data_IF_037143664709
#
_entry.id   IF_037143664709
#
_cell.length_a   1.000
_cell.length_b   1.000
_cell.length_c   1.000
_cell.angle_alpha   90.00
_cell.angle_beta   90.00
_cell.angle_gamma   90.00
#
_symmetry.space_group_name_H-M   'P 1'
#
loop_
_entity.id
_entity.type
_entity.pdbx_description
1 polymer ?
#
# COMPACT_ATOMS: atom_id res chain seq x y z
N UNK A 1 5.45 -9.55 -9.74
CA UNK A 1 4.85 -9.53 -8.54
C UNK A 1 5.16 -8.19 -7.66
N UNK A 2 4.04 -7.37 -7.18
CA UNK A 2 4.16 -6.41 -6.25
C UNK A 2 4.70 -6.86 -5.21
N UNK A 3 5.80 -6.11 -4.44
CA UNK A 3 6.41 -5.79 -3.44
C UNK A 3 6.03 -4.39 -2.58
N UNK A 4 5.13 -5.10 -1.50
CA UNK A 4 4.81 -3.77 -0.65
C UNK A 4 6.09 -3.70 0.81
N UNK A 5 6.58 -3.06 1.14
CA UNK A 5 7.67 -2.55 2.61
C UNK A 5 5.96 -1.54 3.75
N UNK A 6 6.42 -2.15 4.71
CA UNK A 6 5.87 -1.74 5.67
C UNK A 6 5.86 -1.80 6.94
N UNK A 7 5.27 -1.29 8.04
CA UNK A 7 5.78 -1.25 9.92
C UNK A 7 5.61 0.11 10.27
N UNK A 8 5.76 0.07 11.44
CA UNK A 8 5.75 1.06 12.42
C UNK A 8 6.53 2.57 11.65
N UNK A 9 6.23 3.75 11.13
CA UNK A 9 7.16 4.52 10.82
C UNK A 9 8.74 4.65 11.89
N UNK A 10 9.78 4.85 11.68
CA UNK A 10 11.01 4.53 12.09
C UNK A 10 11.52 3.49 12.41
N UNK A 11 10.61 1.89 11.99
CA UNK A 11 11.42 0.98 11.65
C UNK A 11 12.39 0.69 10.99
N UNK A 12 12.76 1.46 10.08
CA UNK A 12 13.97 1.00 9.66
C UNK A 12 13.07 0.78 7.85
N UNK A 13 11.88 1.30 7.42
CA UNK A 13 11.11 0.93 6.52
C UNK A 13 11.93 1.10 5.24
N UNK A 14 12.46 2.71 4.96
CA UNK A 14 13.04 3.44 4.54
C UNK A 14 14.92 2.70 3.83
N UNK A 15 15.10 2.38 5.05
CA UNK A 15 16.76 1.54 4.89
C UNK A 15 16.46 0.08 3.57
N UNK A 16 15.18 -0.75 4.12
CA UNK A 16 14.73 -1.54 3.31
C UNK A 16 14.24 -1.46 1.80
N UNK A 17 13.30 -0.43 1.80
CA UNK A 17 13.42 -0.12 0.03
C UNK A 17 14.70 0.77 -0.50
N UNK A 18 15.80 1.45 0.35
CA UNK A 18 16.71 1.44 -0.29
C UNK A 18 17.30 0.18 -0.62
N UNK A 19 18.12 -0.30 0.05
CA UNK A 19 18.39 -2.21 -0.31
C UNK A 19 18.04 -2.35 -1.90
N UNK A 20 16.19 -2.75 -1.46
CA UNK A 20 15.56 -3.06 -2.79
C UNK A 20 16.17 -2.70 -3.97
N UNK A 21 15.66 -1.03 -4.13
CA UNK A 21 16.07 -0.07 -4.65
C UNK A 21 17.75 -0.22 -5.54
N UNK A 22 18.21 -0.77 -5.03
CA UNK A 22 19.59 -1.28 -5.44
C UNK A 22 19.98 -2.20 -6.24
N UNK A 23 18.69 -2.88 -6.26
CA UNK A 23 19.02 -4.59 -7.18
C UNK A 23 18.29 -3.41 -8.76
N UNK A 24 19.08 -4.56 -9.48
CA UNK A 24 18.63 -3.63 -10.79
C UNK A 24 17.56 -4.36 -11.73
N UNK A 25 16.40 -5.57 -11.25
CA UNK A 25 15.29 -5.64 -11.34
C UNK A 25 14.17 -4.83 -10.36
N UNK A 26 14.11 -4.41 -9.34
CA UNK A 26 13.31 -3.77 -8.28
C UNK A 26 13.48 -2.29 -8.09
N UNK A 27 12.38 -1.93 -8.44
CA UNK A 27 11.94 -0.55 -8.67
C UNK A 27 11.09 0.09 -7.32
N UNK A 28 11.21 0.39 -6.03
CA UNK A 28 10.29 0.56 -4.77
C UNK A 28 10.36 2.21 -5.14
N UNK A 29 10.93 3.72 -5.17
CA UNK A 29 11.07 5.03 -4.85
C UNK A 29 10.44 5.32 -3.58
N UNK A 30 10.06 6.72 -3.79
CA UNK A 30 10.08 7.11 -2.78
C UNK A 30 8.48 6.95 -1.77
N UNK A 31 8.11 7.43 -0.97
CA UNK A 31 7.03 7.39 -0.61
C UNK A 31 5.79 7.79 -1.26
N UNK A 32 4.73 7.36 -1.46
CA UNK A 32 3.78 8.07 -2.47
C UNK A 32 2.94 8.93 -2.18
N UNK A 33 2.74 8.51 -0.46
CA UNK A 33 1.58 9.20 0.46
C UNK A 33 0.32 8.96 0.20
N UNK A 34 -0.44 8.72 -1.16
CA UNK A 34 -1.48 8.59 -1.40
C UNK A 34 -2.13 7.63 -1.25
N UNK A 35 -1.50 6.47 -1.45
CA UNK A 35 -2.03 4.97 -1.55
C UNK A 35 -2.61 5.01 -0.15
N UNK A 36 -1.69 5.13 1.10
CA UNK A 36 -2.31 4.97 2.23
C UNK A 36 -3.79 5.40 2.18
N UNK A 37 -3.53 6.86 1.99
CA UNK A 37 -5.15 7.55 1.79
C UNK A 37 -6.26 6.89 1.23
N UNK A 38 -6.22 6.56 -0.19
CA UNK A 38 -7.17 6.26 -0.64
C UNK A 38 -7.59 4.80 -0.16
N UNK A 39 -6.49 3.71 0.14
CA UNK A 39 -7.05 2.97 1.23
C UNK A 39 -7.68 3.04 2.07
N UNK A 40 -7.42 3.64 2.87
CA UNK A 40 -8.22 4.45 4.33
C UNK A 40 -9.42 4.81 3.90
N UNK A 41 -9.68 5.83 2.82
CA UNK A 41 -11.24 6.18 2.72
C UNK A 41 -11.67 4.81 1.99
N UNK A 42 -11.21 4.41 1.19
CA UNK A 42 -12.49 2.93 0.87
C UNK A 42 -12.45 2.47 2.25
N UNK A 43 -11.71 1.74 2.97
CA UNK A 43 -11.53 1.55 4.61
C UNK A 43 -12.92 2.23 5.58
N UNK A 44 -13.37 3.66 5.35
CA UNK A 44 -14.20 4.34 5.75
C UNK A 44 -15.56 3.79 5.17
N UNK A 45 -15.70 4.15 3.74
CA UNK A 45 -16.71 3.70 3.52
C UNK A 45 -17.39 2.40 3.97
N UNK A 46 -16.30 1.09 3.44
CA UNK A 46 -16.97 0.09 3.85
C UNK A 46 -17.15 -0.24 5.42
N UNK A 47 -16.97 0.26 6.72
CA UNK A 47 -17.16 0.48 7.80
C UNK A 47 -18.50 1.34 8.51
N UNK A 48 -18.90 2.10 6.88
CA UNK A 48 -20.45 3.03 7.48
C UNK A 48 -21.13 1.67 6.95
N UNK A 49 -22.64 1.02 7.40
CA UNK A 49 -23.16 0.25 6.79
C UNK A 49 -24.14 1.27 6.18
N UNK A 50 -24.81 2.20 6.59
CA UNK A 50 -25.47 3.60 5.63
C UNK A 50 -24.57 3.61 4.55
N UNK A 51 -23.47 3.82 4.73
CA UNK A 51 -22.61 4.15 3.01
C UNK A 51 -22.70 3.54 2.11
N UNK A 52 -22.16 1.98 2.62
CA UNK A 52 -22.31 0.98 1.69
C UNK A 52 -23.13 0.61 1.14
N UNK A 53 -24.70 0.64 1.71
CA UNK A 53 -25.78 0.48 1.48
C UNK A 53 -26.59 1.54 0.46
N UNK A 54 -25.63 3.00 0.14
CA UNK A 54 -25.90 3.91 -0.49
C UNK A 54 -24.81 3.95 -1.92
N UNK A 55 -23.53 3.60 -1.55
CA UNK A 55 -22.41 2.76 -2.61
C UNK A 55 -23.49 1.30 -3.83
N UNK A 56 -23.84 0.34 -2.89
CA UNK A 56 -24.51 -0.36 -3.87
C UNK A 56 -25.55 -0.05 -4.79
N UNK A 57 -26.62 0.29 -4.03
CA UNK A 57 -27.97 1.70 -4.62
C UNK A 57 -27.92 2.44 -5.80
N UNK A 58 -26.40 2.97 -5.48
CA UNK A 58 -25.81 4.25 -6.49
C UNK A 58 -25.19 2.89 -8.00
N UNK A 59 -25.26 1.79 -7.84
CA UNK A 59 -24.22 1.06 -8.44
C UNK A 59 -22.67 0.72 -8.25
N UNK A 60 -22.58 1.51 -7.35
CA UNK A 60 -21.03 1.74 -6.54
C UNK A 60 -20.35 0.14 -6.46
N UNK A 61 -20.98 -1.15 -7.04
CA UNK A 61 -20.43 -2.28 -6.27
C UNK A 61 -19.41 -2.28 -5.47
N UNK A 62 -18.83 -3.47 -4.66
CA UNK A 62 -17.76 -4.17 -4.20
C UNK A 62 -16.70 -4.42 -4.69
N UNK A 63 -16.89 -4.77 -6.31
CA UNK A 63 -16.34 -5.12 -7.54
C UNK A 63 -15.52 -3.86 -8.66
N UNK A 64 -16.80 -3.00 -8.71
CA UNK A 64 -16.14 -1.53 -9.18
C UNK A 64 -15.40 -0.47 -8.43
N UNK A 65 -15.62 -0.93 -6.91
CA UNK A 65 -14.56 -0.09 -5.81
C UNK A 65 -13.07 -0.44 -6.09
N UNK A 66 -13.01 -1.84 -5.86
CA UNK A 66 -11.37 -2.63 -5.98
C UNK A 66 -11.12 -2.33 -7.50
N UNK A 67 -11.60 -3.00 -8.42
CA UNK A 67 -11.68 -2.62 -10.01
C UNK A 67 -10.79 -0.94 -9.87
N UNK A 68 -11.50 0.19 -9.44
CA UNK A 68 -11.10 1.68 -9.33
C UNK A 68 -9.63 1.82 -8.91
N UNK A 69 -9.57 0.99 -7.10
CA UNK A 69 -8.65 1.47 -6.73
C UNK A 69 -7.68 0.71 -6.93
N UNK A 70 -7.46 -0.60 -7.36
CA UNK A 70 -6.48 -1.08 -7.60
C UNK A 70 -5.98 -0.37 -9.05
N UNK A 71 -6.69 0.10 -9.88
CA UNK A 71 -6.05 1.08 -11.58
C UNK A 71 -5.48 1.89 -10.20
N UNK A 72 -6.29 2.51 -9.87
CA UNK A 72 -5.47 4.35 -9.18
C UNK A 72 -4.70 3.60 -8.34
N UNK A 73 -4.02 2.43 -7.71
CA UNK A 73 -3.01 1.97 -6.98
C UNK A 73 -1.39 1.62 -8.24
N UNK A 74 -2.39 0.97 -9.16
CA UNK A 74 -1.09 0.33 -10.07
C UNK A 74 -0.40 1.72 -10.57
N UNK A 75 -1.30 2.79 -11.02
CA UNK A 75 -0.84 3.66 -12.08
C UNK A 75 -0.35 4.72 -10.88
N UNK A 76 -0.13 5.19 -10.02
CA UNK A 76 0.84 5.55 -9.12
C UNK A 76 2.26 4.53 -8.96
N UNK A 77 1.97 3.60 -8.69
CA UNK A 77 2.91 2.23 -8.49
C UNK A 77 4.10 2.83 -9.65
N UNK A 78 3.50 2.74 -10.73
CA UNK A 78 4.39 2.12 -11.84
C UNK A 78 4.69 3.63 -12.35
N UNK A 79 3.84 4.66 -12.14
CA UNK A 79 4.20 5.88 -13.19
C UNK A 79 4.93 6.70 -12.22
N UNK A 80 5.18 6.96 -11.10
CA UNK A 80 5.92 7.95 -9.67
C UNK A 80 7.28 7.67 -10.19
N UNK A 81 7.94 6.53 -10.73
CA UNK A 81 9.58 6.40 -10.97
C UNK A 81 9.84 5.87 -11.82
N UNK A 82 10.89 5.02 -12.25
CA UNK A 82 11.57 4.82 -13.32
C UNK A 82 10.77 3.23 -13.87
N UNK A 83 10.56 2.74 -14.58
CA UNK A 83 9.72 1.23 -15.02
C UNK A 83 11.01 0.82 -14.83
N UNK A 84 10.60 -0.68 -13.87
CA UNK A 84 11.58 -1.69 -13.57
C UNK A 84 10.64 -3.25 -14.10
N UNK A 85 11.36 -4.05 -14.08
CA UNK A 85 10.83 -5.64 -14.30
C UNK A 85 9.90 -6.02 -12.74
N UNK A 86 10.25 -5.71 -11.43
CA UNK A 86 9.84 -5.83 -10.04
C UNK A 86 9.03 -4.19 -9.66
N UNK A 87 8.16 -3.92 -9.85
CA UNK A 87 7.78 -2.96 -8.84
C UNK A 87 7.40 -2.70 -7.36
N UNK A 88 7.97 -2.22 -6.21
CA UNK A 88 7.87 -2.26 -5.25
C UNK A 88 7.04 -0.44 -4.89
N UNK A 89 6.04 -1.03 -3.28
CA UNK A 89 6.07 0.41 -2.83
C UNK A 89 6.20 0.45 -1.44
N UNK A 90 6.84 1.93 -0.82
CA UNK A 90 7.03 1.35 0.87
C UNK A 90 5.85 2.67 0.89
N UNK A 91 5.22 2.44 1.76
CA UNK A 91 4.36 3.69 2.51
C UNK A 91 3.92 3.01 3.47
N UNK A 92 4.40 3.45 5.15
CA UNK A 92 4.43 2.32 6.33
C UNK A 92 3.98 2.08 6.47
N UNK A 93 2.13 2.66 6.40
CA UNK A 93 0.84 2.56 6.93
C UNK A 93 -0.17 1.78 5.91
N UNK A 94 0.71 0.95 4.58
CA UNK A 94 0.05 0.70 4.03
C UNK A 94 -0.33 -0.98 4.50
N UNK A 95 0.42 -1.92 5.39
CA UNK A 95 0.33 -2.80 5.99
C UNK A 95 -0.95 -2.94 6.78
N UNK A 96 -1.25 -2.06 7.33
CA UNK A 96 -2.74 -2.47 8.48
C UNK A 96 -3.59 -2.39 7.29
N UNK A 97 -3.82 -2.55 6.03
CA UNK A 97 -4.85 -2.86 5.00
C UNK A 97 -4.37 -3.66 4.03
N UNK A 98 -3.20 -4.69 4.49
CA UNK A 98 -2.67 -5.73 4.06
C UNK A 98 -3.64 -6.77 3.75
N UNK A 99 -4.39 -7.58 4.30
CA UNK A 99 -5.41 -8.62 3.97
C UNK A 99 -6.06 -7.72 2.70
N UNK A 100 -6.85 -6.25 2.81
CA UNK A 100 -7.21 -5.43 0.88
C UNK A 100 -6.37 -5.49 -0.19
N UNK A 101 -4.92 -5.64 0.41
CA UNK A 101 -4.11 -5.06 -0.64
C UNK A 101 -3.78 -7.00 -1.35
N UNK A 102 -4.31 -7.83 -0.67
CA UNK A 102 -4.21 -9.23 -1.14
C UNK A 102 -4.98 -9.12 -1.56
N UNK A 103 -6.71 -8.87 -1.34
CA UNK A 103 -7.41 -8.84 -2.40
C UNK A 103 -7.36 -8.17 -3.22
N UNK A 104 -6.95 -7.19 -4.04
CA UNK A 104 -6.57 -6.04 -4.95
C UNK A 104 -5.45 -7.08 -5.56
N UNK A 105 -4.14 -7.60 -4.99
CA UNK A 105 -3.31 -7.95 -6.03
C UNK A 105 -2.52 -9.07 -5.19
N UNK A 106 -3.54 -10.36 -5.86
CA UNK A 106 -3.31 -11.26 -5.01
C UNK A 106 -2.25 -12.08 -4.82
N UNK A 107 -1.30 -11.73 -6.10
CA UNK A 107 0.10 -12.36 -6.25
C UNK A 107 1.77 -11.58 -5.31
N UNK A 108 1.09 -10.15 -4.92
CA UNK A 108 1.74 -9.49 -4.04
C UNK A 108 2.45 -10.26 -2.83
N UNK A 109 3.51 -9.35 -2.47
CA UNK A 109 4.10 -10.34 -1.18
C UNK A 109 4.70 -9.09 -0.33
N UNK A 110 4.92 -8.79 0.78
CA UNK A 110 4.83 -8.28 1.56
C UNK A 110 6.38 -8.20 2.95
N UNK A 111 6.89 -7.37 3.24
CA UNK A 111 7.98 -6.88 3.95
C UNK A 111 7.97 -6.37 5.41
N UNK A 112 7.40 -6.77 6.07
CA UNK A 112 6.73 -6.09 7.31
C UNK A 112 8.22 -6.04 8.83
N UNK A 113 8.67 -4.61 8.20
CA UNK A 113 9.71 -4.44 9.21
C UNK A 113 9.37 -4.08 10.68
N UNK A 114 10.16 -5.33 11.67
CA UNK A 114 9.78 -5.04 12.84
C UNK A 114 11.25 -4.61 13.78
N UNK A 115 11.05 -3.72 14.16
CA UNK A 115 11.75 -3.15 15.13
C UNK A 115 11.86 -3.05 16.67
N UNK A 116 12.59 -3.04 17.71
CA UNK A 116 12.06 -2.61 19.07
C UNK A 116 11.47 -1.28 18.93
N UNK A 117 10.16 -1.86 19.91
CA UNK A 117 9.13 -0.59 20.07
C UNK A 117 9.67 0.57 20.59
N UNK A 118 10.50 0.62 21.60
CA UNK A 118 11.25 1.57 22.25
C UNK A 118 12.48 1.99 21.90
N UNK A 119 13.07 1.38 20.38
CA UNK A 119 14.12 2.42 19.97
C UNK A 119 12.91 3.06 18.82
N UNK A 120 12.07 2.37 18.41
CA UNK A 120 11.62 3.16 17.19
C UNK A 120 10.56 4.20 18.24
N UNK A 121 10.25 4.42 19.09
CA UNK A 121 9.00 5.55 20.03
C UNK A 121 10.55 6.57 20.21
N UNK A 122 11.95 6.20 20.41
CA UNK A 122 12.25 6.65 20.80
C UNK A 122 13.65 7.94 19.95
N UNK A 123 12.88 7.38 18.24
CA UNK A 123 13.18 7.80 17.55
C UNK A 123 12.06 8.14 16.25
N UNK A 124 11.14 8.36 17.17
CA UNK A 124 10.07 8.93 16.39
C UNK A 124 10.09 10.81 17.19
#
# INVERSE_FOLDING_TARGET
PLIFIGGVPRSGTTLMRAMLDSHPDVRCGQETRVLPRILQMRQHWMRSEKESVRLEQAGVSKAVLDNAIAAFCLEVIVRHGEPAPRYCNKDPLVLKLGTYVLELFPNAKFVFMVRDGRATVHSI
#
